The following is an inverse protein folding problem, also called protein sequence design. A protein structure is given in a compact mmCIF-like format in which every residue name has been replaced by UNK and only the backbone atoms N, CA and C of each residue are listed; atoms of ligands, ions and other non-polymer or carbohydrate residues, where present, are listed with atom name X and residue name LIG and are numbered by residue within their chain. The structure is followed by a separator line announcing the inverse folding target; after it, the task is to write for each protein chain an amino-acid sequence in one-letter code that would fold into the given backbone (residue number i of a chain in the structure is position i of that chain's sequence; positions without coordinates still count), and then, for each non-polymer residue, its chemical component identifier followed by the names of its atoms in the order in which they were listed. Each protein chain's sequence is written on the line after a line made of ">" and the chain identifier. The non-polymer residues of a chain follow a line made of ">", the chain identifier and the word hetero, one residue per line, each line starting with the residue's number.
data_IF_528405115363
#
_entry.id   IF_528405115363
#
_cell.length_a   1.000
_cell.length_b   1.000
_cell.length_c   1.000
_cell.angle_alpha   90.00
_cell.angle_beta   90.00
_cell.angle_gamma   90.00
#
_symmetry.space_group_name_H-M   'P 1'
#
loop_
_entity.id
_entity.type
_entity.pdbx_description
1 polymer ?
#
# COMPACT_ATOMS: atom_id res chain seq x y z
N UNK A 1 15.44 -4.61 7.31
CA UNK A 1 14.57 -4.94 7.90
C UNK A 1 13.59 -5.40 7.41
N UNK A 2 12.34 -6.05 7.78
CA UNK A 2 11.18 -6.68 6.73
C UNK A 2 10.70 -5.62 5.74
N UNK A 3 10.26 -6.18 4.74
CA UNK A 3 9.65 -5.40 4.14
C UNK A 3 8.68 -6.49 3.71
N UNK A 4 6.97 -6.44 3.70
CA UNK A 4 6.04 -7.54 3.55
C UNK A 4 5.90 -7.80 2.17
N UNK A 5 5.96 -6.73 1.17
CA UNK A 5 6.40 -7.28 -0.72
C UNK A 5 7.42 -7.84 -0.97
N UNK A 6 8.42 -6.77 -0.62
CA UNK A 6 9.88 -7.95 -1.41
C UNK A 6 10.18 -9.58 -0.73
N UNK A 7 9.59 -9.58 0.49
CA UNK A 7 9.97 -10.81 1.55
C UNK A 7 8.69 -11.74 1.38
N UNK A 8 7.61 -11.46 0.59
CA UNK A 8 7.03 -12.39 0.03
C UNK A 8 6.49 -12.75 -0.93
N UNK A 9 6.84 -13.83 -1.91
CA UNK A 9 7.01 -14.66 -2.80
C UNK A 9 5.29 -14.58 -3.23
N UNK A 10 4.91 -15.04 -3.01
CA UNK A 10 3.28 -15.18 -3.18
C UNK A 10 3.19 -13.63 -3.95
N UNK A 11 2.73 -12.75 -3.16
CA UNK A 11 3.09 -11.13 -3.76
C UNK A 11 3.65 -10.88 -5.04
N UNK A 12 4.49 -11.51 -4.94
CA UNK A 12 5.59 -11.03 -6.16
C UNK A 12 5.36 -11.70 -7.27
N UNK A 13 4.81 -13.15 -7.10
CA UNK A 13 4.77 -14.29 -8.03
C UNK A 13 2.96 -13.40 -8.58
N UNK A 14 2.14 -12.86 -8.06
CA UNK A 14 0.96 -12.36 -8.32
C UNK A 14 0.85 -11.42 -9.39
N UNK A 15 2.13 -9.93 -8.81
CA UNK A 15 2.52 -9.05 -9.96
C UNK A 15 3.28 -9.40 -11.69
N UNK A 16 3.89 -10.94 -11.40
CA UNK A 16 4.63 -11.40 -12.55
C UNK A 16 3.83 -12.52 -13.02
N UNK A 17 2.54 -12.65 -12.86
CA UNK A 17 1.68 -13.61 -13.52
C UNK A 17 1.51 -13.46 -15.00
N UNK A 18 0.98 -13.94 -15.77
CA UNK A 18 1.38 -13.95 -17.25
C UNK A 18 0.10 -12.84 -17.45
N UNK A 19 -1.37 -12.79 -16.82
CA UNK A 19 -2.26 -12.41 -17.44
C UNK A 19 -2.54 -11.22 -16.41
N UNK A 20 -1.05 -10.74 -15.81
CA UNK A 20 -1.26 -9.16 -15.41
C UNK A 20 -1.35 -8.58 -16.21
N UNK A 21 -0.68 -8.01 -17.16
CA UNK A 21 -0.49 -7.50 -18.32
C UNK A 21 -1.97 -7.25 -18.78
N UNK A 22 -2.68 -7.91 -19.00
CA UNK A 22 -4.20 -7.80 -20.08
C UNK A 22 -5.14 -6.61 -18.36
N UNK A 23 -4.69 -7.51 -17.17
CA UNK A 23 -5.53 -6.48 -15.85
C UNK A 23 -4.76 -5.06 -15.87
N UNK A 24 -3.54 -4.79 -16.21
CA UNK A 24 -2.57 -3.22 -15.95
C UNK A 24 -3.83 -2.48 -17.43
N UNK A 25 -3.31 -2.95 -18.38
CA UNK A 25 -3.96 -2.79 -19.46
C UNK A 25 -5.54 -1.99 -19.50
N UNK A 26 -6.25 -3.08 -18.93
CA UNK A 26 -7.61 -2.60 -18.48
C UNK A 26 -7.99 -1.33 -17.41
N UNK A 27 -6.97 -1.54 -16.44
CA UNK A 27 -6.83 -0.45 -15.49
C UNK A 27 -6.37 1.07 -15.97
N UNK A 28 -5.31 0.67 -16.67
CA UNK A 28 -4.48 2.07 -17.23
C UNK A 28 -5.52 2.53 -18.68
N UNK A 29 -6.55 1.61 -19.16
CA UNK A 29 -7.15 2.36 -20.50
C UNK A 29 -6.41 2.60 -21.44
N UNK A 30 -5.86 1.20 -21.60
CA UNK A 30 -5.01 1.30 -22.54
C UNK A 30 -3.90 1.90 -22.73
N UNK A 31 -3.36 2.50 -21.65
CA UNK A 31 -3.00 3.79 -21.79
C UNK A 31 -2.92 5.06 -22.37
N UNK A 32 -4.12 5.11 -22.98
CA UNK A 32 -4.70 6.32 -23.44
C UNK A 32 -5.76 6.98 -22.68
N UNK A 33 -6.54 8.20 -23.17
CA UNK A 33 -7.37 9.17 -23.04
C UNK A 33 -6.72 10.72 -22.83
N UNK A 34 -7.53 11.32 -22.70
CA UNK A 34 -7.34 12.63 -23.01
C UNK A 34 -7.26 13.52 -21.54
N UNK A 35 -7.75 13.10 -20.58
CA UNK A 35 -7.70 13.41 -19.16
C UNK A 35 -6.55 12.95 -18.65
N UNK A 36 -5.40 11.99 -19.26
CA UNK A 36 -4.57 11.51 -18.14
C UNK A 36 -3.66 12.37 -17.81
N UNK A 37 -3.22 11.94 -16.25
CA UNK A 37 -1.97 12.69 -15.66
C UNK A 37 -0.71 12.51 -16.15
N UNK A 38 0.23 13.98 -16.31
CA UNK A 38 1.43 13.54 -16.55
C UNK A 38 2.36 12.47 -16.63
N UNK A 39 2.25 12.81 -15.32
CA UNK A 39 2.34 11.66 -14.76
C UNK A 39 2.58 9.88 -14.58
N UNK A 40 1.07 9.53 -15.31
CA UNK A 40 0.64 8.12 -15.51
C UNK A 40 1.51 7.38 -16.45
N UNK A 41 1.32 6.23 -16.22
CA UNK A 41 2.18 5.15 -16.59
C UNK A 41 2.14 5.02 -18.66
N UNK A 42 3.10 4.93 -18.92
CA UNK A 42 2.82 5.13 -20.60
C UNK A 42 3.50 3.57 -21.27
N UNK A 43 3.19 2.35 -20.72
CA UNK A 43 3.30 1.32 -21.10
C UNK A 43 2.82 0.26 -19.83
N UNK A 44 2.92 -0.83 -20.40
CA UNK A 44 3.04 -1.64 -18.93
C UNK A 44 3.84 -1.70 -18.43
N UNK A 45 5.18 -1.50 -19.30
CA UNK A 45 6.67 -2.09 -18.11
C UNK A 45 6.56 -0.50 -17.34
N UNK A 46 6.47 0.57 -17.97
CA UNK A 46 6.05 1.63 -17.11
C UNK A 46 5.41 1.51 -15.85
N UNK A 47 3.76 0.90 -15.78
CA UNK A 47 2.75 0.66 -15.22
C UNK A 47 3.78 -0.09 -14.03
N UNK A 48 4.29 -1.43 -14.42
CA UNK A 48 4.49 -2.50 -13.85
C UNK A 48 5.83 -2.12 -12.26
N UNK A 49 6.38 -1.44 -13.20
CA UNK A 49 7.66 -1.15 -12.50
C UNK A 49 6.93 0.69 -11.34
N UNK A 50 6.26 1.51 -11.72
CA UNK A 50 5.76 1.77 -10.58
C UNK A 50 4.51 1.30 -9.72
N UNK A 51 4.14 0.64 -9.56
CA UNK A 51 3.39 -0.54 -8.99
C UNK A 51 4.42 -1.13 -7.93
N UNK A 52 5.48 -1.88 -8.41
CA UNK A 52 6.05 -2.18 -7.69
C UNK A 52 6.83 -1.20 -6.41
N UNK A 53 7.49 0.11 -7.01
CA UNK A 53 7.40 0.81 -6.18
C UNK A 53 6.78 1.12 -5.27
N UNK A 54 5.13 1.45 -5.57
CA UNK A 54 4.31 1.76 -4.20
C UNK A 54 4.74 0.36 -3.29
N UNK A 55 4.35 -0.65 -4.28
CA UNK A 55 3.93 -2.00 -2.86
C UNK A 55 5.55 -1.90 -2.56
N UNK A 56 6.64 -1.48 -2.48
CA UNK A 56 7.57 -1.48 -1.97
C UNK A 56 8.06 -0.55 -0.57
N UNK A 57 7.20 0.49 -0.96
CA UNK A 57 7.04 1.32 0.28
C UNK A 57 5.88 0.69 1.00
N UNK A 58 4.50 0.29 0.46
CA UNK A 58 3.64 0.12 1.85
C UNK A 58 4.26 -1.47 2.46
N UNK A 59 5.02 -2.22 1.34
CA UNK A 59 5.70 -3.72 2.58
C UNK A 59 6.81 -2.76 3.34
N UNK A 60 7.35 -1.84 3.60
CA UNK A 60 8.45 -1.36 4.09
C UNK A 60 7.30 -0.81 5.28
N UNK A 61 6.66 0.06 5.66
CA UNK A 61 6.04 0.53 6.25
C UNK A 61 5.29 -0.18 7.19
N UNK A 62 4.36 -0.99 6.44
CA UNK A 62 3.80 -2.95 7.04
C UNK A 62 5.17 -3.46 7.93
N UNK A 63 6.32 -3.54 7.39
CA UNK A 63 7.02 -4.21 8.69
C UNK A 63 7.85 -3.17 9.39
N UNK A 64 7.89 -2.50 9.27
CA UNK A 64 9.30 -1.30 10.41
C UNK A 64 7.69 -0.28 10.99
N UNK A 65 6.37 0.00 10.66
CA UNK A 65 5.72 0.74 11.55
C UNK A 65 4.39 -0.60 11.71
N UNK A 66 3.77 -0.92 10.95
CA UNK A 66 2.51 -1.63 11.59
C UNK A 66 2.95 -2.93 12.00
N UNK A 67 3.57 -3.50 11.64
CA UNK A 67 4.13 -4.86 12.14
C UNK A 67 4.90 -4.63 14.07
N UNK A 68 5.43 -3.52 14.16
CA UNK A 68 5.97 -3.11 15.24
C UNK A 68 5.42 -2.42 16.09
N UNK A 69 4.00 -2.27 15.66
CA UNK A 69 2.84 -2.07 16.92
C UNK A 69 1.70 -2.53 16.59
N UNK A 70 1.60 -3.76 15.94
CA UNK A 70 0.50 -4.54 16.21
C UNK A 70 0.17 -5.43 17.31
N UNK A 71 1.37 -5.94 17.94
CA UNK A 71 0.99 -6.56 19.13
C UNK A 71 0.39 -5.82 20.16
N UNK A 72 0.72 -4.64 20.63
CA UNK A 72 0.60 -3.87 21.45
C UNK A 72 -0.64 -3.46 21.21
N UNK A 73 -0.80 -3.16 20.06
CA UNK A 73 -2.08 -2.33 19.59
C UNK A 73 -3.40 -3.27 19.77
N UNK A 74 -3.31 -4.51 19.07
CA UNK A 74 -4.10 -5.97 19.23
C UNK A 74 -4.70 -6.26 21.24
N UNK A 75 -3.28 -6.08 22.26
CA UNK A 75 -3.43 -6.66 23.22
C UNK A 75 -4.27 -5.10 24.37
N UNK A 76 -4.05 -4.07 24.10
CA UNK A 76 -4.32 -2.75 24.70
C UNK A 76 -5.67 -2.83 24.03
N UNK A 77 -5.52 -3.02 22.84
CA UNK A 77 -7.36 -2.16 22.07
C UNK A 77 -7.85 -0.93 22.26
N UNK A 78 -9.16 -0.54 21.44
CA UNK A 78 -9.39 0.49 21.78
C UNK A 78 -10.09 1.39 23.53
N UNK A 79 -10.18 2.14 23.70
CA UNK A 79 -10.96 2.48 24.72
C UNK A 79 -12.38 3.49 24.60
N UNK A 80 -13.01 3.42 25.78
CA UNK A 80 -14.75 4.04 25.78
C UNK A 80 -14.05 5.38 26.51
N UNK A 81 -14.54 6.64 26.24
CA UNK A 81 -14.32 7.46 27.01
C UNK A 81 -15.15 8.69 27.07
N UNK A 82 -16.15 9.11 28.26
CA UNK A 82 -17.51 9.74 28.10
C UNK A 82 -18.40 9.23 26.41
N UNK A 83 -18.63 8.08 26.78
CA UNK A 83 -19.09 7.82 25.82
C UNK A 83 -18.67 7.68 23.90
N UNK A 84 -17.25 8.09 23.55
CA UNK A 84 -16.63 7.98 22.73
C UNK A 84 -15.93 6.92 22.86
N UNK A 85 -15.41 6.29 21.60
CA UNK A 85 -14.05 5.45 21.53
C UNK A 85 -12.93 6.22 21.26
N UNK A 86 -11.89 5.45 21.31
CA UNK A 86 -10.61 6.17 21.67
C UNK A 86 -9.70 4.74 20.95
N UNK A 87 -9.36 5.42 19.83
CA UNK A 87 -8.05 4.17 18.89
C UNK A 87 -6.58 4.18 19.89
N UNK A 88 -6.15 3.00 19.67
CA UNK A 88 -5.18 2.99 20.28
C UNK A 88 -4.10 4.09 19.84
N UNK A 89 -2.82 4.56 20.51
CA UNK A 89 -1.67 5.28 19.79
C UNK A 89 -1.48 4.74 18.78
N UNK A 90 -0.93 3.78 18.94
CA UNK A 90 -0.57 3.02 17.79
C UNK A 90 -1.08 2.85 16.31
N UNK A 91 -2.61 2.72 16.51
CA UNK A 91 -3.53 3.14 15.27
C UNK A 91 -3.46 4.46 14.72
N UNK A 92 -3.02 5.05 15.01
CA UNK A 92 -3.19 7.02 14.62
C UNK A 92 -1.41 6.70 14.27
N UNK A 93 -0.41 6.48 14.61
CA UNK A 93 1.01 6.11 14.16
C UNK A 93 0.78 5.45 12.86
N UNK A 94 0.31 3.75 12.67
CA UNK A 94 0.15 3.71 11.49
C UNK A 94 -0.58 4.83 9.83
N UNK A 95 -1.35 5.33 11.02
CA UNK A 95 -2.58 6.25 9.69
C UNK A 95 -1.80 7.29 9.43
N UNK A 96 -0.82 8.02 10.13
CA UNK A 96 -0.01 8.77 10.09
C UNK A 96 1.10 8.45 9.09
N UNK A 97 1.66 7.71 9.35
CA UNK A 97 2.87 6.85 8.18
C UNK A 97 2.20 6.12 6.73
N UNK A 98 0.96 6.04 6.52
CA UNK A 98 0.81 5.67 5.53
C UNK A 98 0.02 7.24 4.93
N UNK A 99 -0.39 7.96 5.66
CA UNK A 99 -0.65 9.31 4.99
C UNK A 99 0.33 10.44 4.50
N UNK A 100 1.86 10.29 5.51
CA UNK A 100 2.79 10.79 4.89
C UNK A 100 3.81 10.15 3.79
N UNK A 101 3.19 9.01 3.43
CA UNK A 101 3.65 8.42 2.04
C UNK A 101 2.85 8.37 1.13
N UNK A 102 1.62 9.78 1.41
CA UNK A 102 1.06 9.69 0.00
C UNK A 102 -0.38 8.58 -0.11
N UNK A 103 -0.28 7.62 0.45
CA UNK A 103 -1.25 6.44 -0.11
C UNK A 103 -2.39 7.03 -0.07
N UNK A 104 -2.87 7.53 1.00
CA UNK A 104 -4.53 7.88 0.99
C UNK A 104 -4.61 8.77 -0.34
N UNK A 105 -4.31 9.60 -1.06
CA UNK A 105 -4.40 10.28 -2.04
C UNK A 105 -4.53 8.89 -3.40
N UNK A 106 -4.34 7.99 -3.68
CA UNK A 106 -4.10 6.93 -4.71
C UNK A 106 -5.78 6.38 -5.22
#
# INVERSE_FOLDING_TARGET
>A
MANFFEDNPSLLFQLDHPLMQRIVELKENHFSGENREAYAPQDYADALENYRQVLGIVGEICGDVLAANAERVDAEGPTVVDGRVHYHPGTQQNHDALAQAGLYGM
#
